data_IF_738285830088
#
_entry.id   IF_738285830088
#
_cell.length_a   1.000
_cell.length_b   1.000
_cell.length_c   1.000
_cell.angle_alpha   90.00
_cell.angle_beta   90.00
_cell.angle_gamma   90.00
#
_symmetry.space_group_name_H-M   'P 1'
#
loop_
_entity.id
_entity.type
_entity.pdbx_description
1 polymer ?
#
# COMPACT_ATOMS: atom_id res chain seq x y z
N UNK A 1 16.46 -0.97 15.20
CA UNK A 1 15.38 -1.68 14.44
C UNK A 1 15.44 -1.13 13.22
N UNK A 2 15.57 -2.32 12.38
CA UNK A 2 15.80 -2.03 10.74
C UNK A 2 14.39 -1.72 9.95
N UNK A 3 14.27 -0.82 9.61
CA UNK A 3 12.93 -0.34 8.68
C UNK A 3 13.69 -1.30 7.23
N UNK A 4 12.69 -1.45 6.72
CA UNK A 4 12.02 -2.30 5.69
C UNK A 4 11.31 -1.35 4.71
N UNK A 5 11.32 -1.02 3.75
CA UNK A 5 11.24 0.25 2.46
C UNK A 5 11.08 -0.87 1.06
N UNK A 6 9.42 -0.51 0.97
CA UNK A 6 9.07 -1.13 -0.09
C UNK A 6 8.77 -0.18 -1.60
N UNK A 7 9.91 -0.11 -2.00
CA UNK A 7 9.70 0.53 -3.45
C UNK A 7 8.98 0.09 -4.62
N UNK A 8 7.63 0.01 -4.53
CA UNK A 8 6.77 -0.39 -5.74
C UNK A 8 7.07 -0.27 -6.57
N UNK A 9 7.53 -1.04 -7.78
CA UNK A 9 8.17 -0.64 -9.97
C UNK A 9 7.74 0.65 -10.04
N UNK A 10 7.83 1.79 -9.72
CA UNK A 10 7.47 3.30 -10.40
C UNK A 10 9.22 3.71 -10.01
N UNK A 11 9.61 3.79 -10.83
CA UNK A 11 10.96 4.73 -10.83
C UNK A 11 11.00 6.09 -10.68
N UNK A 12 10.05 6.59 -9.71
CA UNK A 12 9.40 7.70 -9.69
C UNK A 12 9.23 7.81 -8.32
N UNK A 13 9.57 7.03 -7.41
CA UNK A 13 8.74 6.98 -5.95
C UNK A 13 10.34 7.01 -5.09
N UNK A 14 10.48 8.41 -4.27
CA UNK A 14 11.29 9.20 -3.27
C UNK A 14 11.57 7.62 -2.37
N UNK A 15 12.73 7.47 -2.11
CA UNK A 15 13.05 6.59 -1.15
C UNK A 15 12.44 6.87 0.25
N UNK A 16 11.74 5.63 0.98
CA UNK A 16 11.19 5.87 1.74
C UNK A 16 9.70 6.83 2.06
N UNK A 17 9.49 7.21 0.78
CA UNK A 17 8.38 8.20 0.45
C UNK A 17 7.12 7.76 1.32
N UNK A 18 7.02 6.30 1.28
CA UNK A 18 5.69 6.05 2.50
C UNK A 18 5.91 6.27 4.17
N UNK A 19 6.95 5.90 4.95
CA UNK A 19 7.68 6.78 6.38
C UNK A 19 7.42 7.94 6.40
N UNK A 20 7.94 8.60 4.86
CA UNK A 20 7.61 10.22 4.85
C UNK A 20 6.27 10.84 5.04
N UNK A 21 5.89 10.12 4.31
CA UNK A 21 4.45 10.51 4.35
C UNK A 21 3.61 10.10 5.40
N UNK A 22 3.81 9.29 6.65
CA UNK A 22 3.06 8.44 7.08
C UNK A 22 3.78 9.78 8.66
N UNK A 23 5.13 10.05 8.59
CA UNK A 23 5.68 10.65 9.74
C UNK A 23 5.22 12.33 9.54
N UNK A 24 4.99 12.54 8.41
CA UNK A 24 4.50 14.08 8.35
C UNK A 24 2.78 14.34 9.00
N UNK A 25 2.53 13.39 8.15
CA UNK A 25 0.94 12.89 9.02
C UNK A 25 0.23 12.72 10.47
N UNK A 26 1.38 11.89 11.21
CA UNK A 26 1.10 11.55 12.75
C UNK A 26 2.24 12.95 13.38
N UNK A 27 2.80 13.19 12.93
CA UNK A 27 3.96 14.33 13.41
C UNK A 27 5.15 13.59 13.92
N UNK A 28 5.40 12.37 13.99
CA UNK A 28 6.64 11.06 14.27
C UNK A 28 7.76 11.61 13.79
N UNK A 29 8.89 11.19 14.51
CA UNK A 29 10.35 11.81 14.02
C UNK A 29 10.83 10.52 13.88
N UNK A 30 10.99 9.46 12.77
CA UNK A 30 11.73 8.51 13.14
C UNK A 30 13.50 8.99 11.67
N UNK A 31 14.32 7.94 12.83
CA UNK A 31 15.38 8.05 12.01
C UNK A 31 15.97 7.79 10.60
N UNK A 32 15.84 8.11 9.18
CA UNK A 32 16.11 8.06 8.16
C UNK A 32 17.35 7.22 8.27
N UNK A 33 18.59 8.19 8.52
CA UNK A 33 19.77 7.24 8.39
C UNK A 33 20.26 6.39 8.92
N UNK A 34 19.36 5.63 9.25
CA UNK A 34 20.03 4.24 10.10
C UNK A 34 19.75 3.06 8.49
N UNK A 35 20.60 2.17 9.72
CA UNK A 35 20.08 0.74 8.54
C UNK A 35 18.87 0.50 8.52
N UNK A 36 18.64 -0.09 6.68
CA UNK A 36 17.17 -0.18 6.18
C UNK A 36 18.02 -1.67 5.42
N UNK A 37 16.43 -2.09 5.38
CA UNK A 37 16.39 -2.75 3.46
C UNK A 37 15.67 -2.12 2.38
N UNK A 38 15.85 -2.24 1.61
CA UNK A 38 14.63 -1.52 0.35
C UNK A 38 14.89 -2.86 -0.60
N UNK A 39 13.27 -3.01 -1.09
CA UNK A 39 12.89 -4.30 -1.44
C UNK A 39 11.96 -3.61 -3.12
N UNK A 40 11.61 -4.45 -3.80
CA UNK A 40 10.71 -3.54 -5.13
C UNK A 40 9.63 -4.24 -5.03
N UNK A 41 8.97 -4.62 -3.83
CA UNK A 41 7.92 -5.27 -4.03
C UNK A 41 7.48 -5.75 -2.27
N UNK A 42 5.74 -5.58 -2.33
CA UNK A 42 5.66 -5.30 -1.11
C UNK A 42 5.32 -6.85 -0.52
N UNK A 43 4.97 -7.69 -1.26
CA UNK A 43 5.35 -9.20 -0.64
C UNK A 43 6.61 -9.60 -0.21
N UNK A 44 7.36 -9.48 -0.77
CA UNK A 44 8.65 -9.29 0.27
C UNK A 44 9.17 -8.33 1.11
N UNK A 45 8.57 -7.44 1.30
CA UNK A 45 8.67 -6.69 3.03
C UNK A 45 7.75 -7.41 3.46
N UNK A 46 6.76 -7.80 3.45
CA UNK A 46 6.08 -8.69 4.41
C UNK A 46 6.44 -10.13 5.27
N UNK A 47 7.09 -10.43 3.89
CA UNK A 47 7.70 -11.63 4.60
C UNK A 47 8.97 -11.46 5.19
N UNK A 48 9.46 -10.49 4.98
CA UNK A 48 10.70 -10.16 5.81
C UNK A 48 10.49 -9.65 7.21
N UNK A 49 9.40 -8.76 7.40
CA UNK A 49 8.90 -8.57 8.82
C UNK A 49 7.99 -9.54 9.54
N UNK A 50 7.70 -10.58 8.50
CA UNK A 50 6.87 -11.85 9.72
C UNK A 50 7.92 -12.88 10.15
N UNK A 51 9.23 -12.53 9.30
CA UNK A 51 10.57 -13.63 9.93
C UNK A 51 10.94 -12.37 10.85
N UNK A 52 10.64 -11.01 11.19
CA UNK A 52 11.57 -11.01 11.98
C UNK A 52 12.41 -10.06 11.66
N UNK A 53 12.91 -9.71 10.40
CA UNK A 53 14.27 -8.92 9.75
C UNK A 53 13.65 -7.42 10.40
N UNK A 54 12.85 -6.88 9.87
CA UNK A 54 12.57 -5.08 10.28
C UNK A 54 11.46 -5.27 11.02
N UNK A 55 10.82 -3.52 10.73
CA UNK A 55 9.73 -3.07 10.68
C UNK A 55 9.29 -2.81 9.11
N UNK A 56 7.91 -2.45 8.68
CA UNK A 56 7.41 -2.52 7.18
C UNK A 56 6.47 -1.41 7.65
N UNK A 57 5.80 -0.36 6.65
CA UNK A 57 4.65 0.08 6.03
C UNK A 57 4.21 -0.76 5.49
N UNK A 58 2.64 -1.40 5.92
CA UNK A 58 1.93 -2.48 5.41
C UNK A 58 0.73 -1.30 4.99
N UNK A 59 -0.02 -2.04 3.66
CA UNK A 59 -1.30 -1.57 3.10
C UNK A 59 -1.83 -2.43 3.75
N UNK A 60 -2.73 -1.95 4.46
CA UNK A 60 -4.09 -2.69 5.52
C UNK A 60 -4.45 -3.74 4.89
N UNK A 61 -5.12 -3.16 3.62
CA UNK A 61 -5.94 -4.50 3.24
C UNK A 61 -5.44 -5.70 3.12
N UNK A 62 -4.08 -6.37 2.84
CA UNK A 62 -2.79 -6.78 2.71
C UNK A 62 -2.38 -7.54 3.98
N UNK A 63 -2.03 -6.50 4.77
CA UNK A 63 -1.96 -7.08 5.96
C UNK A 63 -3.07 -7.62 7.18
N UNK A 64 -4.38 -6.68 6.87
CA UNK A 64 -5.29 -7.16 7.79
C UNK A 64 -5.20 -8.98 8.29
N UNK A 65 -5.10 -9.73 7.68
CA UNK A 65 -5.34 -10.98 7.62
C UNK A 65 -3.69 -11.86 8.79
N UNK A 66 -2.59 -10.78 8.67
CA UNK A 66 -1.49 -11.19 9.44
C UNK A 66 -1.76 -10.61 10.65
N UNK A 67 -2.59 -9.50 11.17
CA UNK A 67 -2.66 -9.11 12.12
C UNK A 67 -3.91 -9.66 12.83
N UNK A 68 -4.81 -10.24 12.41
CA UNK A 68 -5.27 -10.86 13.12
C UNK A 68 -5.26 -12.26 13.32
N UNK A 69 -4.37 -13.46 12.26
CA UNK A 69 -3.30 -14.02 12.74
C UNK A 69 -2.52 -13.69 13.79
N UNK A 70 -2.14 -12.61 14.22
CA UNK A 70 -0.57 -12.63 15.03
C UNK A 70 0.83 -12.89 14.72
N UNK A 71 0.47 -13.09 13.34
CA UNK A 71 2.12 -13.19 12.45
C UNK A 71 2.27 -12.02 12.36
N UNK A 72 1.58 -10.71 12.33
CA UNK A 72 2.34 -9.22 12.75
C UNK A 72 1.52 -8.69 13.49
N UNK A 73 2.28 -7.81 14.05
CA UNK A 73 1.56 -6.66 15.35
C UNK A 73 2.07 -5.30 14.83
N UNK A 74 0.90 -4.51 15.33
CA UNK A 74 0.81 -2.99 14.66
C UNK A 74 1.74 -2.38 15.65
N UNK A 75 3.14 -1.55 15.58
CA UNK A 75 3.80 -0.57 16.24
C UNK A 75 2.73 0.35 16.33
N UNK A 76 1.88 0.73 15.63
CA UNK A 76 1.17 1.96 15.75
C UNK A 76 -0.18 1.72 15.64
N UNK A 77 -1.14 2.69 16.58
CA UNK A 77 -2.46 2.80 15.76
C UNK A 77 -2.81 3.77 14.54
N UNK A 78 -1.61 4.89 14.78
CA UNK A 78 -2.01 5.87 13.82
C UNK A 78 -2.16 5.12 11.97
N UNK A 79 -3.25 5.10 11.59
CA UNK A 79 -3.67 5.05 10.03
C UNK A 79 -3.30 6.41 9.26
N UNK A 80 -2.93 6.60 8.20
CA UNK A 80 -2.78 7.30 7.01
C UNK A 80 -3.05 7.03 5.88
N UNK A 81 -4.19 7.52 4.89
CA UNK A 81 -4.44 7.40 3.97
C UNK A 81 -3.73 7.38 3.25
N UNK A 82 -3.41 6.77 1.79
CA UNK A 82 -2.60 6.61 0.82
C UNK A 82 -3.33 7.70 -0.30
N UNK A 83 -1.98 8.48 -0.84
CA UNK A 83 -2.58 9.35 -1.69
C UNK A 83 -2.96 9.45 -3.00
N UNK A 84 -2.68 7.57 -3.20
CA UNK A 84 -2.89 6.97 -4.81
C UNK A 84 -3.78 6.50 -4.58
N UNK A 85 -4.72 6.16 -5.95
CA UNK A 85 -5.68 4.66 -6.21
C UNK A 85 -5.32 4.11 -7.34
N UNK A 86 -6.44 3.21 -7.07
CA UNK A 86 -6.40 2.47 -8.84
C UNK A 86 -6.83 3.28 -9.62
N UNK A 87 -6.91 2.94 -10.78
CA UNK A 87 -7.13 3.26 -11.99
C UNK A 87 -7.20 2.43 -12.97
N UNK A 88 -9.25 1.98 -13.67
CA UNK A 88 -9.09 1.32 -14.57
C UNK A 88 -8.67 2.18 -15.81
N UNK A 89 -8.16 1.49 -16.58
CA UNK A 89 -7.22 2.34 -18.04
C UNK A 89 -8.01 1.67 -19.18
N UNK A 90 -8.73 2.14 -20.62
CA UNK A 90 -8.34 1.64 -21.63
C UNK A 90 -8.36 2.56 -22.74
N UNK A 91 -7.59 1.76 -23.42
CA UNK A 91 -8.36 3.17 -24.77
C UNK A 91 -9.20 3.45 -25.47
N UNK A 92 -9.35 4.40 -25.80
CA UNK A 92 -11.08 5.49 -26.22
C UNK A 92 -12.27 4.39 -27.09
N UNK A 93 -10.78 3.83 -27.96
CA UNK A 93 -11.85 3.15 -29.15
C UNK A 93 -12.26 1.73 -28.18
N UNK A 94 -12.02 1.37 -27.39
CA UNK A 94 -12.45 0.29 -26.78
C UNK A 94 -13.48 0.36 -25.16
N UNK A 95 -13.79 1.71 -25.16
CA UNK A 95 -14.80 2.17 -24.07
C UNK A 95 -16.29 1.31 -24.38
N UNK A 96 -16.43 1.73 -25.63
CA UNK A 96 -17.88 0.97 -25.98
C UNK A 96 -18.30 -0.55 -26.44
N UNK A 97 -16.60 -1.33 -26.23
CA UNK A 97 -16.66 -2.76 -26.33
C UNK A 97 -17.62 -3.74 -25.08
N UNK A 98 -18.38 -3.63 -25.28
CA UNK A 98 -19.60 -4.95 -24.47
C UNK A 98 -18.63 -5.12 -23.13
N UNK A 99 -17.38 -5.96 -23.71
CA UNK A 99 -16.55 -6.44 -22.88
C UNK A 99 -15.83 -5.87 -21.91
N UNK A 100 -15.79 -4.15 -22.15
CA UNK A 100 -15.09 -3.78 -20.99
C UNK A 100 -16.11 -3.01 -20.33
N UNK A 101 -17.56 -2.96 -20.51
CA UNK A 101 -18.36 -2.58 -20.12
C UNK A 101 -18.86 -3.41 -18.82
N UNK A 102 -18.86 -4.59 -19.44
CA UNK A 102 -18.95 -5.81 -18.54
C UNK A 102 -18.49 -5.74 -17.54
N UNK A 103 -16.56 -5.94 -17.85
CA UNK A 103 -16.02 -5.69 -16.89
C UNK A 103 -15.59 -4.95 -15.87
N UNK A 104 -15.69 -3.25 -16.41
CA UNK A 104 -16.11 -2.78 -15.39
C UNK A 104 -17.24 -2.71 -14.63
N UNK A 105 -18.31 -2.59 -15.28
CA UNK A 105 -19.71 -3.10 -14.03
C UNK A 105 -19.25 -4.04 -12.97
N UNK A 106 -18.54 -5.42 -13.58
CA UNK A 106 -18.23 -6.00 -12.53
C UNK A 106 -17.54 -5.63 -11.80
N UNK A 107 -16.40 -4.77 -11.96
CA UNK A 107 -15.16 -4.51 -11.07
C UNK A 107 -16.19 -3.11 -9.63
N UNK A 108 -16.75 -2.67 -10.49
CA UNK A 108 -17.23 -1.59 -9.33
C UNK A 108 -18.10 -2.43 -8.91
N UNK A 109 -19.03 -3.27 -8.78
CA UNK A 109 -19.36 -4.28 -7.90
C UNK A 109 -18.83 -4.90 -7.11
N UNK A 110 -17.50 -5.37 -7.27
CA UNK A 110 -16.75 -5.37 -6.39
C UNK A 110 -16.26 -5.11 -5.36
N UNK A 111 -15.67 -3.80 -5.94
CA UNK A 111 -15.34 -2.49 -5.29
C UNK A 111 -16.47 -2.18 -4.46
N UNK A 112 -17.39 -2.24 -4.90
CA UNK A 112 -18.37 -1.38 -3.60
C UNK A 112 -18.53 -1.89 -2.65
N UNK A 113 -18.00 -3.30 -2.59
CA UNK A 113 -17.92 -3.99 -0.91
C UNK A 113 -16.95 -3.02 0.11
N UNK A 114 -16.10 -2.49 -0.65
CA UNK A 114 -15.11 -2.15 0.28
C UNK A 114 -15.20 -0.62 0.43
N UNK A 115 -15.49 -0.05 1.58
CA UNK A 115 -16.26 1.06 2.27
C UNK A 115 -15.02 2.06 2.71
N UNK A 116 -14.05 1.83 1.85
CA UNK A 116 -12.97 2.87 1.83
C UNK A 116 -13.14 4.56 0.70
N UNK A 117 -12.79 5.44 1.75
CA UNK A 117 -13.12 6.65 0.77
C UNK A 117 -12.57 7.10 -0.87
N UNK A 118 -13.24 6.98 -1.65
CA UNK A 118 -12.79 7.59 -2.94
C UNK A 118 -12.60 9.00 -2.93
N UNK A 119 -10.68 9.08 -2.72
CA UNK A 119 -10.90 10.59 -2.58
C UNK A 119 -10.83 10.92 -4.26
N UNK A 120 -11.79 11.66 -4.68
CA UNK A 120 -12.13 12.07 -6.21
C UNK A 120 -10.62 13.50 -6.09
N UNK A 121 -10.25 12.85 -7.12
CA UNK A 121 -9.33 13.85 -7.76
C UNK A 121 -9.78 14.81 -8.70
#
# INVERSE_FOLDING_TARGET
MLWIHASESTDVQDQFSEWRLWCQQTGANLPFEGRYYAVNNHSIAIQMAENGLGVMMGRQTLIQPLLDSGKLVALSEEKVPSPFGYDLICPQENRSRLRFLAFSEWLQEECGQDKSPVTQR
#
